data_IF_658591011213
#
_entry.id   IF_658591011213
#
_cell.length_a   1.000
_cell.length_b   1.000
_cell.length_c   1.000
_cell.angle_alpha   90.00
_cell.angle_beta   90.00
_cell.angle_gamma   90.00
#
_symmetry.space_group_name_H-M   'P 1'
#
loop_
_entity.id
_entity.type
_entity.pdbx_description
1 polymer ?
#
# COMPACT_ATOMS: atom_id res chain seq x y z
N UNK A 1 -2.49 4.23 8.41
CA UNK A 1 -2.14 4.00 6.76
C UNK A 1 -1.77 2.50 6.98
N UNK A 2 -2.74 1.60 6.19
CA UNK A 2 -2.05 -0.16 6.32
C UNK A 2 -1.01 -0.39 4.72
N UNK A 3 0.43 -0.81 4.96
CA UNK A 3 1.23 -0.61 4.03
C UNK A 3 1.12 -2.61 3.56
N UNK A 4 1.19 -3.12 2.40
CA UNK A 4 2.24 -4.57 2.13
C UNK A 4 2.42 -3.96 1.07
N UNK A 5 3.74 -4.60 1.26
CA UNK A 5 4.86 -5.06 -0.03
C UNK A 5 5.27 -6.14 -0.70
N UNK A 6 5.15 -7.16 0.52
CA UNK A 6 5.25 -8.62 -0.80
C UNK A 6 3.99 -9.16 -0.40
N UNK A 7 4.06 -10.29 -1.09
CA UNK A 7 3.13 -11.80 -1.33
C UNK A 7 3.89 -12.82 -0.49
N UNK A 8 3.12 -13.68 -1.03
CA UNK A 8 3.71 -14.97 -0.44
C UNK A 8 4.92 -15.14 -1.54
N UNK A 9 6.12 -15.53 -1.12
CA UNK A 9 7.21 -16.15 -1.83
C UNK A 9 7.27 -17.60 -1.91
N UNK A 10 6.72 -17.92 -1.97
CA UNK A 10 6.23 -19.29 -2.72
C UNK A 10 5.67 -19.27 -3.97
N UNK A 11 5.45 -17.89 -4.38
CA UNK A 11 4.89 -17.70 -6.36
C UNK A 11 5.93 -17.44 -6.59
N UNK A 12 5.97 -18.54 -8.08
CA UNK A 12 7.10 -17.60 -9.09
C UNK A 12 7.18 -16.52 -9.28
N UNK A 13 6.59 -15.78 -9.54
CA UNK A 13 6.12 -14.19 -9.69
C UNK A 13 6.33 -13.41 -8.71
N UNK A 14 6.38 -13.76 -7.49
CA UNK A 14 6.38 -13.05 -6.18
C UNK A 14 7.78 -11.63 -6.25
N UNK A 15 8.43 -12.33 -7.11
CA UNK A 15 9.77 -11.11 -7.06
C UNK A 15 9.53 -9.83 -7.72
N UNK A 16 8.51 -9.95 -8.79
CA UNK A 16 8.19 -8.80 -9.75
C UNK A 16 6.73 -7.61 -9.26
N UNK A 17 6.43 -8.51 -8.21
CA UNK A 17 5.34 -7.54 -7.50
C UNK A 17 6.03 -7.35 -5.99
N UNK A 18 6.78 -8.17 -5.70
CA UNK A 18 7.29 -7.39 -4.52
C UNK A 18 8.01 -6.23 -4.97
N UNK A 19 7.53 -5.28 -3.74
CA UNK A 19 8.33 -4.02 -3.77
C UNK A 19 9.57 -4.22 -2.79
N UNK A 20 10.49 -3.47 -3.46
CA UNK A 20 11.73 -3.23 -2.15
C UNK A 20 11.61 -2.46 -0.55
N UNK A 21 11.63 -2.39 0.61
CA UNK A 21 10.77 -1.71 1.22
C UNK A 21 11.74 -0.45 1.10
N UNK A 22 13.13 -0.75 1.07
CA UNK A 22 13.67 0.99 0.74
C UNK A 22 12.78 2.39 0.11
N UNK A 23 12.35 1.87 -0.89
CA UNK A 23 11.38 2.49 -2.03
C UNK A 23 9.94 3.27 -0.93
N UNK A 24 10.09 2.67 -0.16
CA UNK A 24 8.77 3.45 0.97
C UNK A 24 9.41 4.43 2.06
N UNK A 25 10.51 4.68 1.73
CA UNK A 25 11.40 5.82 2.49
C UNK A 25 10.81 7.15 2.30
N UNK A 26 10.25 7.89 0.88
CA UNK A 26 9.55 8.64 0.52
C UNK A 26 8.27 9.17 1.41
N UNK A 27 7.56 7.94 1.61
CA UNK A 27 6.11 8.34 2.38
C UNK A 27 6.05 7.98 4.25
N UNK A 28 7.55 7.23 4.50
CA UNK A 28 7.53 7.10 5.90
C UNK A 28 7.93 7.91 6.52
N UNK A 29 8.52 9.44 5.91
CA UNK A 29 8.77 10.65 6.53
C UNK A 29 7.29 11.47 6.59
N UNK A 30 6.59 11.03 6.41
CA UNK A 30 5.36 11.84 7.01
C UNK A 30 4.81 11.75 9.09
N UNK A 31 5.47 12.61 9.12
CA UNK A 31 5.37 12.26 10.62
C UNK A 31 3.88 12.01 11.30
N UNK A 32 3.01 12.90 10.50
CA UNK A 32 2.02 13.01 11.69
C UNK A 32 0.78 11.46 10.73
N UNK A 33 1.26 10.79 10.37
CA UNK A 33 0.94 9.11 9.48
C UNK A 33 1.50 8.20 9.94
N UNK A 34 0.96 7.54 11.22
CA UNK A 34 1.06 6.18 11.13
C UNK A 34 0.56 4.72 10.34
N UNK A 35 1.86 4.23 9.88
CA UNK A 35 1.95 3.50 9.24
C UNK A 35 1.74 1.72 9.86
N UNK A 36 0.83 0.60 9.05
CA UNK A 36 0.97 -0.37 9.81
C UNK A 36 0.92 -1.47 9.13
N UNK A 37 1.96 -2.16 9.36
CA UNK A 37 2.35 -3.42 8.30
C UNK A 37 1.25 -4.27 8.44
N UNK A 38 1.25 -4.37 7.02
CA UNK A 38 0.19 -5.79 7.10
C UNK A 38 0.56 -6.45 6.16
N UNK A 39 1.67 -7.19 5.42
CA UNK A 39 2.67 -7.77 5.09
C UNK A 39 2.55 -9.01 6.33
N UNK A 40 2.44 -10.32 6.59
CA UNK A 40 2.94 -10.97 6.97
C UNK A 40 4.77 -11.16 6.64
N UNK A 41 5.20 -11.22 5.61
CA UNK A 41 6.24 -11.87 5.36
C UNK A 41 7.55 -10.79 5.51
N UNK A 42 8.30 -11.19 6.34
CA UNK A 42 9.70 -10.84 6.62
C UNK A 42 10.98 -10.91 5.93
N UNK A 43 10.97 -11.54 4.79
CA UNK A 43 12.00 -11.97 3.89
C UNK A 43 12.93 -10.80 3.84
N UNK A 44 12.34 -9.90 3.09
CA UNK A 44 13.18 -8.87 2.72
C UNK A 44 14.10 -8.39 4.32
N UNK A 45 15.60 -8.82 4.83
CA UNK A 45 15.65 -8.20 5.65
C UNK A 45 16.34 -6.73 5.77
N UNK A 46 16.30 -6.07 4.79
CA UNK A 46 15.49 -4.23 4.82
C UNK A 46 14.48 -3.70 5.36
N UNK A 47 13.38 -4.82 5.89
CA UNK A 47 12.38 -4.00 7.00
C UNK A 47 13.32 -4.25 8.12
N UNK A 48 13.64 -4.95 8.60
CA UNK A 48 14.67 -4.99 10.15
C UNK A 48 15.30 -3.84 10.01
N UNK A 49 16.06 -3.02 9.18
CA UNK A 49 16.70 -1.22 9.34
C UNK A 49 15.55 -0.27 9.29
N UNK A 50 14.27 -0.87 8.99
CA UNK A 50 13.19 -0.01 9.60
C UNK A 50 12.01 0.14 10.44
N UNK A 51 12.44 -0.88 11.89
CA UNK A 51 11.81 -1.36 13.18
C UNK A 51 12.24 0.21 13.82
N UNK A 52 13.20 0.91 14.00
CA UNK A 52 12.98 1.82 14.75
C UNK A 52 11.99 3.18 14.49
N UNK A 53 11.57 3.26 13.73
CA UNK A 53 10.72 4.61 12.93
C UNK A 53 9.51 4.35 13.94
N UNK A 54 9.46 5.54 14.51
CA UNK A 54 8.37 5.28 15.96
C UNK A 54 6.83 5.72 15.11
N UNK A 55 6.59 5.75 13.77
CA UNK A 55 5.65 5.89 13.23
C UNK A 55 5.02 4.56 12.21
N UNK A 56 6.10 3.37 12.31
CA UNK A 56 6.04 2.19 11.44
C UNK A 56 5.54 0.90 12.47
N UNK A 57 4.60 0.69 12.65
CA UNK A 57 3.96 -0.02 13.38
C UNK A 57 3.89 -1.69 12.91
N UNK A 58 4.17 -2.47 13.76
CA UNK A 58 4.61 -4.07 13.51
C UNK A 58 3.53 -4.42 14.16
N UNK A 59 2.62 -4.99 13.60
CA UNK A 59 1.30 -5.94 14.32
C UNK A 59 1.52 -7.26 14.30
N UNK A 60 2.99 -7.73 14.25
CA UNK A 60 3.21 -9.34 14.05
C UNK A 60 2.36 -10.02 13.65
N UNK A 61 2.42 -11.61 13.82
CA UNK A 61 1.59 -12.27 12.82
C UNK A 61 0.38 -12.05 13.03
N UNK A 62 -0.95 -12.01 12.21
CA UNK A 62 -2.26 -11.96 11.97
C UNK A 62 -3.31 -12.77 11.08
N UNK A 63 -4.02 -13.69 11.82
CA UNK A 63 -4.62 -14.22 10.86
C UNK A 63 -5.34 -13.24 9.68
N UNK A 64 -6.17 -14.16 8.55
CA UNK A 64 -6.52 -12.94 7.57
C UNK A 64 -7.78 -12.17 7.84
N UNK A 65 -8.40 -12.97 9.13
CA UNK A 65 -9.80 -12.50 9.92
C UNK A 65 -9.42 -11.40 10.50
N UNK A 66 -8.25 -11.38 10.96
CA UNK A 66 -7.56 -10.06 12.12
C UNK A 66 -7.37 -9.15 11.62
N UNK A 67 -6.82 -9.01 10.11
CA UNK A 67 -6.32 -7.91 9.18
C UNK A 67 -7.77 -7.53 8.62
N UNK A 68 -8.41 -8.51 8.31
CA UNK A 68 -9.92 -7.59 7.99
C UNK A 68 -10.38 -7.06 9.11
N UNK A 69 -10.02 -7.79 10.15
CA UNK A 69 -10.50 -5.96 11.08
C UNK A 69 -9.87 -4.66 11.47
N UNK A 70 -8.84 -4.99 10.98
CA UNK A 70 -7.91 -3.73 10.84
C UNK A 70 -7.89 -2.97 10.01
N UNK A 71 -7.97 -3.52 8.92
CA UNK A 71 -8.07 -2.42 7.29
C UNK A 71 -9.51 -2.02 7.83
N UNK A 72 -10.29 -2.94 8.26
CA UNK A 72 -11.73 -1.74 8.15
C UNK A 72 -11.91 -0.78 9.27
N UNK A 73 -10.25 -0.60 9.96
CA UNK A 73 -10.11 0.93 10.89
C UNK A 73 -9.22 1.64 10.14
N UNK A 74 -8.44 1.74 8.75
CA UNK A 74 -7.86 2.16 8.33
C UNK A 74 -8.19 3.01 7.02
N UNK A 75 -7.72 4.59 7.19
CA UNK A 75 -8.06 5.59 6.88
C UNK A 75 -7.69 5.26 5.06
N UNK A 76 -6.72 4.16 4.72
CA UNK A 76 -6.18 4.00 3.75
C UNK A 76 -5.18 2.83 3.65
N UNK A 77 -5.30 1.80 2.36
CA UNK A 77 -4.38 0.98 2.18
C UNK A 77 -3.24 0.77 1.11
N UNK A 78 -1.95 0.87 1.26
CA UNK A 78 -1.53 0.89 -0.07
C UNK A 78 -0.65 -0.62 0.14
N UNK A 79 -0.75 -1.10 -1.00
CA UNK A 79 -0.01 -2.62 -1.33
C UNK A 79 0.05 -2.84 -2.62
N UNK A 80 1.05 -3.46 -2.79
CA UNK A 80 1.21 -4.30 -4.49
C UNK A 80 0.13 -5.45 -4.66
N UNK A 81 0.41 -5.86 -5.60
CA UNK A 81 -0.50 -6.98 -6.12
C UNK A 81 -0.62 -8.39 -5.03
N UNK A 82 -1.60 -8.31 -4.26
CA UNK A 82 -1.24 -9.09 -3.08
C UNK A 82 -2.48 -9.51 -2.37
N UNK A 83 -3.14 -10.79 -1.74
CA UNK A 83 -4.29 -10.57 -1.12
C UNK A 83 -4.88 -9.25 -0.10
N UNK A 84 -3.86 -8.65 0.21
CA UNK A 84 -3.91 -7.73 1.13
C UNK A 84 -4.59 -6.71 0.46
N UNK A 85 -4.43 -6.44 -0.96
CA UNK A 85 -5.05 -5.25 -1.69
C UNK A 85 -6.51 -5.56 -2.43
N UNK A 86 -6.93 -7.57 -2.28
CA UNK A 86 -8.50 -7.59 -3.10
C UNK A 86 -9.32 -7.97 -1.38
N UNK A 87 -8.66 -7.83 -0.49
CA UNK A 87 -9.44 -7.82 1.12
C UNK A 87 -9.86 -6.43 1.20
N UNK A 88 -8.69 -5.52 0.93
CA UNK A 88 -9.11 -3.75 1.07
C UNK A 88 -10.43 -3.71 -0.26
N UNK A 89 -10.14 -3.86 -0.87
CA UNK A 89 -10.95 -3.91 -1.97
C UNK A 89 -12.68 -3.89 -2.23
N UNK A 90 -12.51 -5.63 -1.54
CA UNK A 90 -13.88 -6.27 -0.85
C UNK A 90 -14.76 -5.17 0.70
N UNK A 91 -13.56 -5.39 0.83
CA UNK A 91 -14.13 -4.26 2.50
C UNK A 91 -14.75 -3.15 2.04
N UNK A 92 -14.18 -2.63 0.89
CA UNK A 92 -14.65 -0.76 0.48
C UNK A 92 -13.74 -0.60 0.81
N UNK A 93 -12.67 -0.29 1.32
CA UNK A 93 -11.98 0.49 2.38
C UNK A 93 -10.71 1.24 0.78
N UNK A 94 -10.74 2.64 1.10
CA UNK A 94 -9.71 3.68 0.02
C UNK A 94 -8.69 2.74 0.05
N UNK A 95 -8.29 2.52 -1.08
CA UNK A 95 -7.01 1.74 -1.64
C UNK A 95 -6.33 2.53 -2.42
N UNK A 96 -4.70 1.89 -2.62
CA UNK A 96 -4.09 2.19 -3.15
C UNK A 96 -2.90 1.29 -4.04
N UNK A 97 -3.19 0.46 -5.09
CA UNK A 97 -2.89 -0.43 -5.67
C UNK A 97 -1.11 0.07 -6.36
N UNK A 98 -0.27 -0.80 -5.68
CA UNK A 98 1.22 -0.15 -6.82
C UNK A 98 1.55 -1.25 -6.95
N UNK A 99 1.24 -1.15 -8.36
CA UNK A 99 1.16 -2.06 -9.70
C UNK A 99 2.56 -2.04 -10.63
N UNK A 100 3.06 -3.38 -10.86
CA UNK A 100 4.03 -3.67 -11.65
C UNK A 100 3.78 -3.49 -12.58
N UNK A 101 5.01 -3.52 -13.60
CA UNK A 101 4.96 -3.02 -15.18
C UNK A 101 3.97 -4.29 -15.84
N UNK A 102 4.54 -5.85 -15.25
CA UNK A 102 4.04 -6.88 -15.95
C UNK A 102 2.50 -7.19 -15.23
N UNK A 103 1.54 -6.72 -15.41
CA UNK A 103 0.24 -6.96 -14.34
C UNK A 103 -0.62 -7.58 -14.86
N UNK A 104 -1.01 -8.46 -14.04
CA UNK A 104 -2.26 -9.29 -13.81
C UNK A 104 -3.01 -8.63 -15.02
N UNK A 105 -3.97 -9.63 -15.80
CA UNK A 105 -5.30 -9.00 -16.39
C UNK A 105 -6.45 -8.71 -15.44
N UNK A 106 -6.54 -9.03 -14.31
CA UNK A 106 -7.23 -8.37 -13.80
C UNK A 106 -7.38 -6.76 -13.45
N UNK A 107 -5.76 -6.51 -13.57
CA UNK A 107 -6.21 -4.92 -13.15
C UNK A 107 -5.96 -4.18 -14.31
N UNK A 108 -6.30 -5.10 -15.79
CA UNK A 108 -6.74 -4.02 -16.91
C UNK A 108 -5.32 -3.24 -17.28
N UNK A 109 -4.77 -3.31 -18.29
CA UNK A 109 -3.86 -1.97 -18.93
C UNK A 109 -4.25 -1.10 -18.93
N UNK A 110 -3.55 0.59 -18.22
CA UNK A 110 -3.52 1.67 -18.42
C UNK A 110 -5.07 2.73 -17.88
N UNK A 111 -5.59 2.13 -16.97
CA UNK A 111 -6.68 2.38 -16.23
C UNK A 111 -5.93 2.77 -14.66
N UNK A 112 -6.45 4.10 -14.55
CA UNK A 112 -6.07 4.45 -12.57
C UNK A 112 -7.54 3.84 -11.66
N UNK A 113 -8.27 2.82 -12.38
CA UNK A 113 -9.54 2.32 -11.24
C UNK A 113 -9.57 1.24 -12.28
N UNK A 114 -10.15 -0.28 -11.27
CA UNK A 114 -10.31 -1.01 -11.41
C UNK A 114 -11.86 -1.59 -11.43
N UNK A 115 -13.00 -2.06 -12.46
CA UNK A 115 -14.39 -2.50 -12.40
C UNK A 115 -14.62 -3.53 -11.44
N UNK A 116 -13.29 -4.05 -10.26
CA UNK A 116 -13.63 -4.89 -9.74
C UNK A 116 -14.08 -4.68 -8.11
N UNK A 117 -13.36 -3.28 -7.94
CA UNK A 117 -12.94 -2.68 -6.78
C UNK A 117 -13.33 -1.10 -7.24
N UNK A 118 -14.14 -0.17 -6.41
CA UNK A 118 -14.37 0.83 -6.69
C UNK A 118 -13.57 1.63 -5.82
N UNK A 119 -13.37 1.63 -4.78
CA UNK A 119 -12.05 1.53 -3.65
C UNK A 119 -10.89 2.15 -3.87
N UNK A 120 -10.57 0.92 -4.86
CA UNK A 120 -8.85 0.69 -5.31
C UNK A 120 -8.34 2.01 -6.42
N UNK A 121 -7.63 2.65 -6.13
CA UNK A 121 -6.58 3.78 -6.88
C UNK A 121 -5.51 2.97 -7.59
N UNK A 122 -4.97 2.45 -9.04
CA UNK A 122 -3.90 2.36 -9.15
C UNK A 122 -2.37 2.97 -9.58
N UNK A 123 -1.93 2.78 -9.43
CA UNK A 123 -0.81 3.42 -9.69
C UNK A 123 0.59 2.25 -10.42
N UNK A 124 0.79 2.38 -11.60
CA UNK A 124 1.53 1.44 -12.11
C UNK A 124 3.08 2.39 -12.93
N UNK A 125 3.92 1.15 -12.64
CA UNK A 125 5.35 1.21 -13.37
C UNK A 125 4.96 1.53 -14.69
N UNK A 126 5.84 2.23 -15.37
CA UNK A 126 5.96 2.82 -16.30
C UNK A 126 7.10 2.07 -17.11
N UNK A 127 8.01 2.26 -16.38
CA UNK A 127 9.29 1.38 -17.24
C UNK A 127 9.29 0.04 -16.06
N UNK A 128 9.81 -1.18 -16.29
CA UNK A 128 10.13 -2.56 -16.22
C UNK A 128 11.48 -2.20 -14.93
N UNK A 129 10.92 -3.02 -13.99
CA UNK A 129 11.85 -3.03 -12.82
C UNK A 129 11.91 -1.34 -12.27
N UNK A 130 11.15 -0.86 -12.62
CA UNK A 130 11.54 0.47 -11.60
C UNK A 130 10.16 1.70 -10.93
N UNK A 131 10.48 1.29 -9.46
CA UNK A 131 9.43 1.68 -8.95
C UNK A 131 9.56 3.79 -8.87
N UNK A 132 10.13 4.03 -9.40
CA UNK A 132 10.45 5.30 -9.36
C UNK A 132 9.22 6.60 -9.56
N UNK A 133 8.55 5.95 -10.52
CA UNK A 133 7.29 7.02 -10.96
C UNK A 133 6.35 6.64 -10.01
N UNK A 134 6.22 5.28 -9.83
CA UNK A 134 4.82 4.88 -8.88
C UNK A 134 5.24 5.61 -7.33
N UNK A 135 6.47 5.38 -6.84
CA UNK A 135 6.52 6.49 -5.15
C UNK A 135 6.25 7.83 -5.73
N UNK A 136 6.56 8.25 -6.52
CA UNK A 136 6.41 9.94 -6.81
C UNK A 136 4.95 10.19 -6.86
N UNK A 137 4.17 9.19 -7.57
CA UNK A 137 3.10 9.92 -7.70
C UNK A 137 2.21 9.34 -6.47
N UNK A 138 2.43 8.27 -5.83
CA UNK A 138 1.76 8.08 -4.65
C UNK A 138 2.69 9.26 -3.59
N UNK A 139 3.55 9.83 -3.26
CA UNK A 139 3.62 10.70 -2.47
C UNK A 139 2.49 11.95 -2.76
N UNK A 140 2.89 12.23 -3.86
CA UNK A 140 1.75 13.37 -4.42
C UNK A 140 0.24 13.40 -4.04
N UNK A 141 -0.24 12.05 -4.05
CA UNK A 141 -1.50 11.62 -3.90
C UNK A 141 -1.68 11.76 -2.58
N UNK A 142 -0.50 11.02 -1.50
CA UNK A 142 -0.37 11.36 0.20
C UNK A 142 -0.73 12.82 0.54
N UNK A 143 0.08 13.14 0.05
CA UNK A 143 -0.54 15.43 0.52
C UNK A 143 -1.38 15.68 -0.04
N UNK A 144 -1.91 15.22 -1.27
CA UNK A 144 -3.54 15.70 -1.58
C UNK A 144 -4.55 15.09 -0.24
N UNK A 145 -4.09 13.78 0.09
CA UNK A 145 -5.12 13.27 0.66
C UNK A 145 -5.07 13.89 2.09
N UNK A 146 -3.71 14.46 2.54
CA UNK A 146 -3.16 14.90 3.58
C UNK A 146 -4.10 16.36 3.75
N UNK A 147 -3.82 16.90 3.19
CA UNK A 147 -4.44 18.87 2.74
C UNK A 147 -6.17 18.49 2.67
N UNK A 148 -6.66 17.48 2.07
CA UNK A 148 -7.84 17.47 2.50
C UNK A 148 -8.70 17.16 3.87
N UNK A 149 -7.80 16.17 4.83
CA UNK A 149 -7.96 16.00 5.56
C UNK A 149 -8.17 16.93 6.76
N UNK A 150 -6.91 17.79 6.37
CA UNK A 150 -6.71 18.89 7.57
C UNK A 150 -7.77 20.09 6.90
N UNK A 151 -8.12 20.45 5.99
CA UNK A 151 -9.37 21.69 5.21
C UNK A 151 -10.65 21.06 6.18
N UNK A 152 -11.30 19.71 6.10
CA UNK A 152 -12.23 19.78 6.42
C UNK A 152 -12.39 19.51 8.04
N UNK A 153 -10.97 19.46 8.92
CA UNK A 153 -11.13 19.48 10.27
C UNK A 153 -10.96 20.96 10.22
N UNK A 154 -11.28 22.25 9.89
CA UNK A 154 -11.04 23.50 9.93
C UNK A 154 -12.44 24.30 9.67
N UNK A 155 -13.54 23.68 9.25
CA UNK A 155 -14.71 24.09 9.12
C UNK A 155 -15.98 23.44 10.06
N UNK A 156 -15.50 23.43 10.87
CA UNK A 156 -16.67 22.88 11.84
C UNK A 156 -16.75 24.12 13.14
N UNK A 157 -17.25 24.70 12.35
CA UNK A 157 -17.80 26.03 13.34
C UNK A 157 -19.24 25.90 13.34
#
# INVERSE_FOLDING_TARGET
IGISWSGNPNYSFDEYRSIPFRNFDSILRFKDINFYKLSQDNKSGEYLDYKSLPNLIDLGDKSIYEISKIIRQLDLVISSDTSIIHLAGILNVKSILLLNFNSDWRWFNDTKKTIWYPSVYIIKQKKFDSWENVFMELETKLKELIYKKKGSKNCSF
#
